data_IF_676192147310
#
_entry.id   IF_676192147310
#
_cell.length_a   1.000
_cell.length_b   1.000
_cell.length_c   1.000
_cell.angle_alpha   90.00
_cell.angle_beta   90.00
_cell.angle_gamma   90.00
#
_symmetry.space_group_name_H-M   'P 1'
#
loop_
_entity.id
_entity.type
_entity.pdbx_description
1 polymer ?
#
# COMPACT_ATOMS: atom_id res chain seq x y z
N UNK A 1 -12.44 -42.13 -15.21
CA UNK A 1 -11.61 -42.33 -14.02
C UNK A 1 -10.62 -42.34 -12.46
N UNK A 2 -9.69 -43.29 -13.55
CA UNK A 2 -7.69 -43.36 -13.00
C UNK A 2 -7.58 -42.04 -12.71
N UNK A 3 -8.05 -40.80 -13.58
CA UNK A 3 -6.78 -39.57 -13.45
C UNK A 3 -7.48 -38.65 -12.32
N UNK A 4 -8.38 -38.98 -12.26
CA UNK A 4 -9.21 -38.08 -10.74
C UNK A 4 -8.75 -38.49 -8.93
N UNK A 5 -8.81 -39.79 -9.38
CA UNK A 5 -7.71 -40.51 -7.94
C UNK A 5 -6.47 -39.82 -7.75
N UNK A 6 -6.01 -40.10 -9.01
CA UNK A 6 -4.38 -39.63 -8.83
C UNK A 6 -4.23 -38.03 -8.00
N UNK A 7 -4.83 -36.83 -8.81
CA UNK A 7 -4.87 -35.55 -8.03
C UNK A 7 -5.68 -35.78 -6.77
N UNK A 8 -6.28 -36.08 -6.41
CA UNK A 8 -7.26 -36.58 -5.15
C UNK A 8 -5.64 -37.01 -3.82
N UNK A 9 -5.50 -37.97 -4.86
CA UNK A 9 -4.03 -38.19 -3.73
C UNK A 9 -3.23 -37.73 -3.47
N UNK A 10 -2.40 -37.00 -4.54
CA UNK A 10 -1.54 -36.25 -4.45
C UNK A 10 -2.13 -34.49 -3.86
N UNK A 11 -2.91 -34.47 -3.71
CA UNK A 11 -4.04 -32.88 -2.75
C UNK A 11 -3.83 -33.52 -1.63
N UNK A 12 -3.56 -35.12 -1.33
CA UNK A 12 -3.59 -35.39 0.02
C UNK A 12 -2.52 -35.74 1.16
N UNK A 13 -1.10 -35.49 0.15
CA UNK A 13 0.21 -35.85 0.51
C UNK A 13 0.84 -34.28 0.61
N UNK A 14 0.00 -33.81 0.00
CA UNK A 14 0.42 -31.88 -0.13
C UNK A 14 0.15 -31.00 0.88
N UNK A 15 -0.95 -31.65 2.02
CA UNK A 15 -1.69 -30.63 2.71
C UNK A 15 -0.47 -30.10 3.87
N UNK A 16 -0.40 -28.73 3.36
CA UNK A 16 0.26 -27.88 4.57
C UNK A 16 0.03 -27.85 5.73
N UNK A 17 -0.12 -27.98 6.95
CA UNK A 17 -0.69 -28.08 8.08
C UNK A 17 0.21 -26.90 8.52
N UNK A 18 -0.83 -26.10 8.32
CA UNK A 18 -1.06 -24.40 8.83
C UNK A 18 -0.97 -23.19 7.72
N UNK A 19 -1.93 -22.68 7.98
CA UNK A 19 -2.64 -20.94 7.18
C UNK A 19 -3.05 -21.46 5.88
N UNK A 20 -4.54 -21.08 6.58
CA UNK A 20 -5.38 -20.40 4.69
C UNK A 20 -4.41 -19.58 4.23
N UNK A 21 -3.79 -19.17 3.82
CA UNK A 21 -3.65 -18.42 2.79
C UNK A 21 -4.71 -18.52 1.48
N UNK A 22 -5.64 -17.33 1.11
CA UNK A 22 -6.84 -16.90 0.47
C UNK A 22 -6.41 -17.22 -1.32
N UNK A 23 -6.03 -18.75 -1.57
CA UNK A 23 -6.23 -18.97 -2.83
C UNK A 23 -6.91 -18.32 -4.21
N UNK A 24 -7.67 -18.03 -3.86
CA UNK A 24 -8.43 -17.61 -4.82
C UNK A 24 -7.67 -15.82 -4.93
N UNK A 25 -7.70 -15.23 -4.14
CA UNK A 25 -7.05 -13.81 -4.56
C UNK A 25 -5.80 -13.87 -5.52
N UNK A 26 -4.92 -14.88 -5.04
CA UNK A 26 -3.66 -15.23 -5.99
C UNK A 26 -3.70 -15.66 -7.36
N UNK A 27 -4.40 -16.17 -7.58
CA UNK A 27 -4.79 -16.85 -8.63
C UNK A 27 -5.34 -15.64 -9.34
N UNK A 28 -6.44 -14.52 -8.96
CA UNK A 28 -6.76 -13.82 -9.62
C UNK A 28 -5.42 -12.29 -10.31
N UNK A 29 -4.61 -12.59 -9.58
CA UNK A 29 -3.43 -11.71 -9.76
C UNK A 29 -2.55 -12.90 -10.65
N UNK A 30 -2.34 -13.72 -10.44
CA UNK A 30 -0.94 -14.40 -11.48
C UNK A 30 -2.00 -15.11 -12.96
N UNK A 31 -2.98 -14.38 -13.40
CA UNK A 31 -3.64 -15.03 -14.64
C UNK A 31 -2.84 -14.31 -15.55
N UNK A 32 -2.21 -13.33 -14.91
CA UNK A 32 -1.67 -12.32 -15.86
C UNK A 32 -0.57 -13.03 -15.97
N UNK A 33 0.38 -13.77 -15.37
CA UNK A 33 1.85 -14.92 -15.91
C UNK A 33 1.41 -15.88 -16.27
N UNK A 34 0.27 -16.13 -16.23
CA UNK A 34 -0.33 -17.32 -16.98
C UNK A 34 -0.66 -17.18 -18.47
N UNK A 35 -1.57 -16.15 -18.61
CA UNK A 35 -1.73 -15.74 -19.77
C UNK A 35 -0.30 -15.64 -21.01
N UNK A 36 0.66 -14.79 -20.42
CA UNK A 36 1.41 -14.09 -21.11
C UNK A 36 2.60 -15.59 -21.28
N UNK A 37 2.19 -16.55 -20.50
CA UNK A 37 2.96 -17.72 -20.86
C UNK A 37 2.25 -19.14 -22.35
N UNK A 38 0.92 -19.04 -22.26
CA UNK A 38 -0.04 -19.80 -22.92
C UNK A 38 0.44 -19.71 -24.23
N UNK A 39 0.35 -18.93 -24.78
CA UNK A 39 1.06 -19.24 -26.85
C UNK A 39 1.89 -20.24 -27.05
N UNK A 40 2.42 -20.47 -26.37
CA UNK A 40 3.77 -21.77 -26.04
C UNK A 40 3.76 -22.73 -25.50
N UNK A 41 2.33 -23.19 -25.20
CA UNK A 41 2.58 -24.01 -24.11
C UNK A 41 0.76 -24.77 -24.22
N UNK A 42 -0.22 -25.21 -25.54
CA UNK A 42 -1.53 -25.89 -25.65
C UNK A 42 -0.24 -27.23 -25.73
N UNK A 43 0.78 -27.24 -26.03
CA UNK A 43 1.67 -28.90 -26.10
C UNK A 43 1.83 -29.19 -24.94
N UNK A 44 2.05 -28.77 -23.84
CA UNK A 44 2.69 -29.66 -22.43
C UNK A 44 1.17 -30.18 -21.61
N UNK A 45 1.16 -31.64 -21.82
CA UNK A 45 0.26 -32.45 -21.66
C UNK A 45 0.52 -33.01 -20.10
N UNK A 46 1.27 -32.30 -19.30
CA UNK A 46 1.79 -32.81 -17.97
C UNK A 46 1.33 -31.82 -16.86
N UNK A 47 0.36 -32.01 -16.29
CA UNK A 47 0.16 -31.23 -15.17
C UNK A 47 1.52 -31.25 -14.06
N UNK A 48 2.22 -32.33 -14.28
CA UNK A 48 4.08 -31.96 -13.70
C UNK A 48 4.47 -30.93 -13.58
N UNK A 49 4.37 -30.50 -15.27
CA UNK A 49 5.60 -29.28 -15.52
C UNK A 49 4.93 -27.75 -14.89
N UNK A 50 3.89 -27.77 -14.85
CA UNK A 50 2.96 -26.33 -14.02
C UNK A 50 2.95 -26.60 -12.61
N UNK A 51 3.43 -27.64 -12.17
CA UNK A 51 3.44 -28.07 -10.60
C UNK A 51 4.99 -27.24 -10.37
N UNK A 52 5.92 -28.06 -10.97
CA UNK A 52 6.85 -27.91 -10.84
C UNK A 52 7.48 -26.46 -11.18
N UNK A 53 7.27 -25.51 -11.67
CA UNK A 53 6.99 -24.03 -12.23
C UNK A 53 6.54 -23.80 -10.84
N UNK A 54 5.54 -24.15 -10.92
CA UNK A 54 4.65 -23.29 -9.39
C UNK A 54 5.11 -23.33 -8.30
N UNK A 55 5.92 -24.45 -7.73
CA UNK A 55 6.48 -24.89 -7.06
C UNK A 55 7.89 -23.71 -7.01
N UNK A 56 8.73 -24.25 -8.09
CA UNK A 56 10.02 -23.28 -8.10
C UNK A 56 10.00 -22.36 -7.69
N UNK A 57 8.45 -21.57 -8.63
CA UNK A 57 8.43 -19.89 -8.44
C UNK A 57 7.84 -19.45 -7.09
N UNK A 58 7.38 -20.48 -6.28
CA UNK A 58 7.03 -20.35 -4.77
C UNK A 58 8.34 -20.06 -3.90
N UNK A 59 8.82 -21.19 -3.78
CA UNK A 59 10.45 -21.23 -4.01
C UNK A 59 11.26 -20.03 -3.91
N UNK A 60 11.60 -19.68 -5.12
CA UNK A 60 11.88 -18.40 -5.32
C UNK A 60 11.71 -17.18 -4.71
N UNK A 61 10.42 -17.01 -4.52
CA UNK A 61 9.67 -15.80 -3.70
C UNK A 61 10.42 -16.16 -2.19
N UNK A 62 10.03 -17.12 -1.56
CA UNK A 62 9.91 -17.25 -0.52
C UNK A 62 12.21 -17.13 0.01
N UNK A 63 12.67 -17.51 -1.15
CA UNK A 63 13.94 -17.09 -0.63
C UNK A 63 14.47 -15.22 -0.76
N UNK A 64 13.55 -14.31 -1.09
CA UNK A 64 13.91 -12.78 -1.50
C UNK A 64 13.90 -12.67 -0.11
N UNK A 65 14.86 -11.68 0.13
CA UNK A 65 14.55 -11.02 1.33
C UNK A 65 13.45 -10.23 2.01
N UNK A 66 13.11 -10.02 3.21
CA UNK A 66 12.36 -9.79 3.85
C UNK A 66 12.83 -8.36 3.97
N UNK A 67 12.36 -7.00 3.85
CA UNK A 67 12.30 -5.88 4.08
C UNK A 67 11.97 -5.58 5.50
N UNK A 68 12.26 -5.03 6.30
CA UNK A 68 11.05 -4.00 7.33
C UNK A 68 11.02 -2.72 7.10
N UNK A 69 9.81 -1.98 7.53
CA UNK A 69 9.93 -0.62 7.71
C UNK A 69 10.66 0.12 8.25
N UNK A 70 11.46 1.11 7.32
CA UNK A 70 13.02 1.43 7.98
C UNK A 70 12.45 3.12 8.74
N UNK A 71 10.82 3.94 8.90
CA UNK A 71 10.70 4.84 9.48
C UNK A 71 10.23 4.23 10.98
N UNK A 72 9.84 5.05 11.89
CA UNK A 72 9.20 4.45 13.04
C UNK A 72 7.51 5.43 12.93
N UNK A 73 6.40 5.00 12.94
CA UNK A 73 5.08 5.96 12.77
C UNK A 73 5.14 7.31 13.25
N UNK A 74 4.90 8.36 12.46
CA UNK A 74 4.68 9.97 13.03
C UNK A 74 3.38 10.33 13.24
N UNK A 75 3.30 10.51 14.78
CA UNK A 75 2.32 10.43 15.22
C UNK A 75 1.97 11.78 16.29
N UNK A 76 1.89 13.04 15.94
CA UNK A 76 1.53 13.91 16.17
C UNK A 76 0.36 13.95 17.43
N UNK A 77 0.96 14.51 18.48
CA UNK A 77 -0.20 14.71 19.83
C UNK A 77 -1.70 15.37 19.21
N UNK A 78 -2.69 15.23 19.15
CA UNK A 78 -4.20 15.42 19.14
C UNK A 78 -4.11 14.68 17.39
N UNK A 79 -3.59 14.10 17.13
CA UNK A 79 -3.53 13.37 15.55
C UNK A 79 -5.21 13.16 15.14
N UNK A 80 -5.83 13.78 14.22
CA UNK A 80 -7.22 13.02 13.33
C UNK A 80 -7.10 12.41 12.19
N UNK A 81 -6.17 12.37 11.71
CA UNK A 81 -6.09 11.73 10.34
C UNK A 81 -5.00 11.36 10.10
N UNK A 82 -4.73 9.88 9.98
CA UNK A 82 -3.80 9.21 9.62
C UNK A 82 -3.85 8.77 8.57
N UNK A 83 -2.68 9.14 7.41
CA UNK A 83 -2.51 8.85 6.01
C UNK A 83 -1.07 7.76 6.19
N UNK A 84 -1.72 7.05 5.05
CA UNK A 84 -1.23 5.65 4.87
C UNK A 84 -0.95 5.52 3.38
N UNK A 85 0.71 5.15 2.78
CA UNK A 85 0.94 4.64 1.76
C UNK A 85 1.15 3.15 2.02
N UNK A 86 2.00 2.63 1.51
CA UNK A 86 2.28 0.85 1.45
C UNK A 86 3.23 0.87 1.53
N UNK A 87 4.01 1.30 0.71
CA UNK A 87 5.56 0.81 1.55
C UNK A 87 7.12 2.05 1.09
N UNK A 88 7.71 2.56 1.56
CA UNK A 88 8.46 3.27 0.86
C UNK A 88 9.36 2.86 0.19
N UNK A 89 10.12 3.44 -1.03
CA UNK A 89 11.25 3.14 -2.23
C UNK A 89 12.23 2.59 -1.37
N UNK A 90 13.55 2.24 -2.13
CA UNK A 90 14.48 1.38 -1.41
C UNK A 90 15.15 3.25 -1.14
N UNK A 91 15.91 3.30 -0.53
CA UNK A 91 17.04 4.35 0.31
C UNK A 91 17.55 5.23 -0.88
N UNK A 92 18.28 4.14 -1.66
CA UNK A 92 19.06 4.92 -3.43
C UNK A 92 18.09 6.10 -4.09
N UNK A 93 16.65 5.69 -3.47
CA UNK A 93 15.67 7.02 -4.34
C UNK A 93 15.58 8.27 -3.18
N UNK A 94 15.41 8.30 -2.18
CA UNK A 94 15.57 8.96 -0.65
C UNK A 94 15.89 10.19 -1.40
N UNK A 95 15.26 11.48 -1.21
CA UNK A 95 15.70 13.09 -1.33
C UNK A 95 15.53 13.05 0.31
N UNK A 96 14.87 12.45 1.38
CA UNK A 96 14.97 12.76 2.67
C UNK A 96 14.85 10.96 3.70
N UNK A 97 14.97 11.25 4.36
CA UNK A 97 14.38 9.96 5.84
C UNK A 97 13.39 10.92 6.55
N UNK A 98 12.16 10.42 5.58
CA UNK A 98 10.88 10.29 6.14
C UNK A 98 9.47 9.37 4.75
N UNK A 99 8.51 9.83 4.91
CA UNK A 99 7.49 9.76 4.37
C UNK A 99 7.62 10.18 2.83
N UNK A 100 7.28 9.51 1.63
CA UNK A 100 7.02 10.25 0.68
C UNK A 100 8.34 10.21 -0.09
N UNK A 101 9.64 9.68 0.34
CA UNK A 101 11.04 10.30 0.59
C UNK A 101 11.44 10.62 -0.80
N UNK A 102 10.87 10.27 -1.77
CA UNK A 102 11.15 9.99 -3.27
C UNK A 102 11.01 11.71 -3.85
N UNK A 103 11.91 12.36 -4.57
CA UNK A 103 11.76 13.68 -5.17
C UNK A 103 10.57 13.87 -6.36
N UNK A 104 10.52 12.15 -7.07
CA UNK A 104 9.32 12.33 -7.99
C UNK A 104 7.43 11.81 -7.66
N UNK A 105 8.19 11.70 -6.11
CA UNK A 105 6.28 11.83 -5.76
C UNK A 105 5.81 12.93 -5.49
N UNK A 106 4.65 12.93 -5.72
CA UNK A 106 3.98 13.96 -5.84
C UNK A 106 3.26 14.65 -4.28
N UNK A 107 3.28 14.10 -3.41
CA UNK A 107 2.71 13.85 -2.08
C UNK A 107 2.72 15.60 -1.62
N UNK A 108 4.47 15.90 -1.42
CA UNK A 108 4.52 16.84 -0.69
C UNK A 108 4.07 18.24 -1.40
N UNK A 109 3.60 17.93 -3.24
CA UNK A 109 3.70 18.81 -3.87
C UNK A 109 2.02 19.21 -3.58
N UNK A 110 1.36 18.12 -3.43
CA UNK A 110 -0.19 17.95 -3.34
C UNK A 110 -0.51 18.92 -2.49
N UNK A 111 0.34 18.72 -0.81
CA UNK A 111 0.22 19.48 0.33
C UNK A 111 0.66 20.86 0.19
N UNK A 112 1.76 21.12 -0.40
CA UNK A 112 2.40 22.49 -0.61
C UNK A 112 1.37 23.36 -1.25
N UNK A 113 0.48 22.72 -2.96
CA UNK A 113 -0.58 23.47 -3.55
C UNK A 113 -1.77 23.81 -2.51
N UNK A 114 -1.83 22.45 -1.52
CA UNK A 114 -3.24 22.61 -1.35
C UNK A 114 -3.22 23.70 0.20
N UNK A 115 -2.45 23.59 0.89
CA UNK A 115 -2.14 24.04 2.14
C UNK A 115 -1.56 25.54 1.87
N UNK A 116 -0.87 25.57 0.66
CA UNK A 116 -0.01 27.35 0.83
C UNK A 116 -0.11 27.93 -0.62
N UNK A 117 -0.87 27.43 -1.43
CA UNK A 117 -0.78 27.44 -2.80
C UNK A 117 0.03 27.75 -3.91
N UNK A 118 1.66 26.79 -3.01
CA UNK A 118 2.79 26.41 -3.78
C UNK A 118 3.22 25.12 -3.54
N UNK A 119 3.21 24.66 -4.59
CA UNK A 119 3.34 23.29 -4.91
C UNK A 119 4.97 22.62 -4.83
N UNK A 120 6.13 24.34 -4.22
CA UNK A 120 7.37 24.07 -4.12
C UNK A 120 7.88 23.43 -2.43
N UNK A 121 6.55 24.35 -1.25
CA UNK A 121 6.50 24.82 0.03
C UNK A 121 7.50 23.56 0.62
N UNK A 122 7.05 22.54 0.46
CA UNK A 122 8.42 21.84 0.80
C UNK A 122 9.45 21.29 0.48
N UNK A 123 9.69 21.79 -0.73
CA UNK A 123 11.01 21.59 -1.47
C UNK A 123 12.29 22.57 -1.52
N UNK A 124 13.38 21.92 -1.35
CA UNK A 124 14.55 23.19 -1.14
C UNK A 124 15.40 22.58 -2.89
N UNK A 125 15.52 23.32 -3.11
CA UNK A 125 15.90 22.95 -4.64
C UNK A 125 17.43 23.30 -4.91
N UNK A 126 17.89 23.93 -4.11
CA UNK A 126 19.27 23.95 -3.85
C UNK A 126 20.08 22.97 -3.90
N UNK A 127 19.27 22.47 -2.50
CA UNK A 127 19.82 20.87 -1.98
C UNK A 127 18.92 20.00 -2.23
N UNK A 128 18.61 20.00 -3.39
CA UNK A 128 17.61 18.76 -3.76
C UNK A 128 17.30 17.67 -2.80
N UNK A 129 16.58 18.02 -2.10
CA UNK A 129 16.11 17.40 -0.80
C UNK A 129 14.58 18.69 -0.20
N UNK A 130 14.20 17.90 0.29
CA UNK A 130 12.91 18.38 1.27
C UNK A 130 12.92 19.34 2.26
N UNK A 131 12.59 19.90 3.27
CA UNK A 131 12.61 20.78 4.35
C UNK A 131 11.91 20.47 5.30
N UNK A 132 12.35 19.07 6.23
CA UNK A 132 11.77 17.92 6.77
C UNK A 132 10.98 18.62 7.98
N UNK A 133 12.14 19.39 8.54
CA UNK A 133 11.54 19.85 10.26
C UNK A 133 10.11 21.07 9.70
N UNK A 134 9.82 21.44 8.17
CA UNK A 134 8.86 22.33 8.01
C UNK A 134 7.56 21.34 7.51
N UNK A 135 8.56 19.98 6.96
CA UNK A 135 6.81 19.27 6.89
C UNK A 135 6.21 18.50 7.98
N UNK A 136 6.92 18.35 9.25
CA UNK A 136 7.03 17.81 10.24
C UNK A 136 5.91 19.01 11.20
N UNK A 137 6.30 20.19 10.88
CA UNK A 137 5.60 21.29 11.98
C UNK A 137 4.37 21.28 11.03
N UNK A 138 4.15 21.51 9.68
CA UNK A 138 2.76 20.95 9.27
C UNK A 138 2.11 20.38 9.29
N UNK A 139 2.56 18.94 9.74
CA UNK A 139 1.87 18.05 9.76
C UNK A 139 1.17 17.55 11.41
N UNK A 140 2.37 18.11 12.42
CA UNK A 140 1.72 18.32 13.32
C UNK A 140 0.82 19.38 13.72
N UNK A 141 1.00 20.68 13.27
CA UNK A 141 0.27 22.05 13.24
C UNK A 141 -1.47 21.59 12.51
N UNK A 142 -1.82 20.45 11.63
CA UNK A 142 -2.42 20.34 10.72
C UNK A 142 -3.21 18.59 11.50
N UNK A 143 -3.15 18.46 12.64
CA UNK A 143 -2.96 16.87 13.00
C UNK A 143 -3.02 15.81 12.28
N UNK A 144 -2.01 15.39 11.29
CA UNK A 144 -2.43 14.62 10.75
C UNK A 144 -0.60 13.87 10.82
N UNK A 145 -1.09 12.20 11.27
CA UNK A 145 -0.38 11.15 11.44
C UNK A 145 -0.16 10.72 10.03
N UNK A 146 1.22 10.20 9.90
CA UNK A 146 1.70 9.30 8.97
C UNK A 146 2.37 8.17 8.94
N UNK A 147 1.84 6.89 8.33
CA UNK A 147 2.55 5.65 8.43
C UNK A 147 2.38 4.94 6.94
N UNK A 148 2.67 3.60 7.15
CA UNK A 148 2.50 2.92 5.81
C UNK A 148 1.67 1.66 6.09
N UNK A 149 1.20 0.61 5.24
CA UNK A 149 0.04 -0.24 5.62
C UNK A 149 0.69 -1.61 5.79
N UNK A 150 2.40 -1.67 5.06
CA UNK A 150 3.14 -2.84 5.26
C UNK A 150 3.82 -2.61 6.44
N UNK A 151 4.17 -3.36 7.45
CA UNK A 151 5.53 -3.07 8.28
C UNK A 151 6.50 -4.28 7.81
N UNK A 152 6.34 -5.00 6.88
CA UNK A 152 7.37 -6.09 6.36
C UNK A 152 6.70 -6.45 4.57
N UNK A 153 8.09 -6.51 4.19
CA UNK A 153 7.60 -6.93 2.31
C UNK A 153 8.74 -7.82 2.07
N UNK A 154 8.21 -8.30 1.00
CA UNK A 154 8.90 -8.93 -0.24
C UNK A 154 9.26 -8.17 -1.39
N UNK A 155 10.11 -7.14 -1.80
CA UNK A 155 10.44 -6.77 -3.43
C UNK A 155 10.57 -8.00 -4.39
N UNK A 156 9.42 -8.18 -5.09
CA UNK A 156 9.54 -9.01 -6.37
C UNK A 156 10.70 -8.78 -7.40
N UNK A 157 10.74 -7.32 -7.56
CA UNK A 157 11.00 -6.50 -8.17
C UNK A 157 11.66 -5.39 -8.30
N UNK A 158 12.99 -5.03 -8.29
CA UNK A 158 13.77 -4.04 -7.93
C UNK A 158 12.83 -2.58 -8.54
N UNK A 159 11.86 -2.18 -8.41
CA UNK A 159 11.34 -0.79 -8.46
C UNK A 159 10.45 -0.73 -7.13
N UNK A 160 9.85 0.56 -7.35
CA UNK A 160 9.19 1.30 -6.45
C UNK A 160 7.46 1.29 -6.55
N UNK A 161 7.29 0.12 -7.69
CA UNK A 161 5.95 -0.07 -7.59
C UNK A 161 4.96 -1.62 -7.02
N UNK A 162 4.16 -0.90 -6.40
CA UNK A 162 3.13 -1.54 -5.13
C UNK A 162 2.75 -3.02 -5.60
N UNK A 163 2.49 -2.80 -6.95
CA UNK A 163 2.48 -4.46 -7.82
C UNK A 163 3.39 -5.26 -7.76
N UNK A 164 4.37 -4.99 -7.22
CA UNK A 164 5.72 -5.96 -7.00
C UNK A 164 6.13 -6.03 -5.53
N UNK A 165 5.09 -5.30 -4.63
CA UNK A 165 5.78 -5.68 -3.01
C UNK A 165 4.77 -6.66 -2.86
N UNK A 166 5.62 -8.19 -2.60
CA UNK A 166 4.35 -8.77 -1.18
C UNK A 166 4.81 -8.35 0.07
N UNK A 167 3.12 -7.97 0.67
CA UNK A 167 3.02 -7.99 2.08
C UNK A 167 3.24 -8.91 2.78
N UNK A 168 4.09 -8.96 3.56
CA UNK A 168 4.85 -10.12 4.32
C UNK A 168 3.65 -10.02 6.07
N UNK A 169 4.01 -8.67 6.74
CA UNK A 169 3.08 -7.81 7.56
C UNK A 169 2.58 -7.21 7.79
N UNK A 170 1.57 -6.30 8.34
CA UNK A 170 0.49 -5.24 7.97
C UNK A 170 1.07 -4.43 9.35
N UNK A 171 0.47 -3.24 9.09
CA UNK A 171 0.14 -1.75 10.21
C UNK A 171 -0.92 -2.91 11.15
N UNK A 172 -0.63 -3.01 12.85
CA UNK A 172 -1.42 -3.24 13.89
C UNK A 172 -2.16 -1.71 14.39
N UNK A 173 -3.21 -1.24 13.37
CA UNK A 173 -4.22 -0.49 13.15
C UNK A 173 -5.13 -0.43 14.53
N UNK A 174 -5.49 -1.68 15.12
CA UNK A 174 -5.82 -1.58 16.55
C UNK A 174 -4.70 -0.61 17.72
N UNK A 175 -3.82 -1.21 17.45
CA UNK A 175 -2.34 0.01 18.48
C UNK A 175 -2.25 1.65 18.24
N UNK A 176 -2.73 1.77 16.73
CA UNK A 176 -2.83 2.85 16.07
C UNK A 176 -4.11 3.78 16.97
N UNK A 177 -4.91 3.37 16.90
CA UNK A 177 -6.18 3.68 17.51
C UNK A 177 -6.17 3.67 18.98
N UNK A 178 -5.65 2.87 19.90
CA UNK A 178 -5.28 2.98 20.96
C UNK A 178 -4.49 4.40 21.66
N UNK A 179 -3.15 4.36 21.04
CA UNK A 179 -2.24 5.24 20.75
C UNK A 179 -2.75 6.77 20.36
N UNK A 180 -3.39 7.16 19.70
CA UNK A 180 -4.12 8.28 19.09
C UNK A 180 -5.91 8.13 19.20
N UNK A 181 -6.79 7.91 19.79
CA UNK A 181 -8.12 8.02 20.18
C UNK A 181 -8.73 8.87 19.32
N UNK A 182 -8.29 10.07 19.13
CA UNK A 182 -8.86 10.91 18.39
C UNK A 182 -8.86 10.66 16.76
N UNK A 183 -8.35 10.02 16.28
CA UNK A 183 -8.30 9.44 14.78
C UNK A 183 -9.78 9.33 14.16
N UNK A 184 -10.10 10.18 13.67
CA UNK A 184 -11.42 9.82 13.03
C UNK A 184 -11.50 9.15 11.57
N UNK A 185 -10.28 9.50 10.65
CA UNK A 185 -9.94 9.15 8.84
C UNK A 185 -8.65 8.81 9.05
N UNK A 186 -8.91 7.20 8.06
CA UNK A 186 -7.62 6.87 7.59
C UNK A 186 -7.76 6.87 6.06
N UNK A 187 -6.46 7.75 5.69
CA UNK A 187 -6.59 7.83 4.18
C UNK A 187 -5.59 7.37 3.28
N UNK A 188 -5.56 7.09 2.82
CA UNK A 188 -4.94 6.02 1.58
C UNK A 188 -4.66 6.10 0.27
N UNK A 189 -3.02 6.22 0.18
CA UNK A 189 -2.92 6.82 -1.40
C UNK A 189 -2.50 5.34 -2.04
N UNK A 190 -3.76 5.25 -2.93
CA UNK A 190 -3.87 3.76 -3.28
C UNK A 190 -4.97 2.90 -3.38
N UNK A 191 -4.59 1.96 -4.46
CA UNK A 191 -5.93 0.92 -4.34
C UNK A 191 -5.18 0.07 -3.60
N UNK A 192 -3.99 -0.63 -3.11
CA UNK A 192 -3.19 -1.66 -2.28
C UNK A 192 -3.37 -1.23 -0.81
N UNK A 193 -2.99 -0.12 -0.68
CA UNK A 193 -2.89 0.67 0.68
C UNK A 193 -4.49 0.24 0.80
N UNK A 194 -6.03 1.17 0.51
CA UNK A 194 -6.97 1.06 0.86
C UNK A 194 -7.30 -0.55 0.93
N UNK A 195 -6.76 -1.50 0.10
CA UNK A 195 -7.53 -3.22 0.40
C UNK A 195 -6.38 -3.61 1.66
N UNK A 196 -5.58 -3.15 2.34
CA UNK A 196 -5.21 -3.63 3.59
C UNK A 196 -5.89 -3.18 4.20
N UNK A 197 -6.53 -1.96 4.22
CA UNK A 197 -7.46 -1.42 5.77
C UNK A 197 -8.70 -2.01 5.08
N UNK A 198 -9.50 -1.66 3.83
CA UNK A 198 -10.70 -2.08 4.14
C UNK A 198 -11.37 -3.71 4.49
N UNK A 199 -9.65 -4.49 4.26
CA UNK A 199 -9.96 -5.75 4.53
C UNK A 199 -9.59 -6.44 6.10
N UNK A 200 -8.93 -5.41 6.64
CA UNK A 200 -9.41 -5.23 8.25
C UNK A 200 -10.69 -4.91 9.01
N UNK A 201 -11.27 -3.73 8.60
CA UNK A 201 -12.42 -3.12 8.51
C UNK A 201 -13.57 -4.58 7.98
N UNK A 202 -13.96 -5.47 7.32
CA UNK A 202 -14.05 -6.05 6.23
C UNK A 202 -15.51 -5.13 5.84
N UNK A 203 -14.95 -4.06 4.83
CA UNK A 203 -15.53 -3.55 4.04
C UNK A 203 -15.19 -3.76 2.82
N UNK A 204 -16.13 -3.46 1.90
CA UNK A 204 -15.93 -2.72 0.51
C UNK A 204 -14.41 -2.23 0.25
N UNK A 205 -13.78 -2.35 -0.65
CA UNK A 205 -12.68 -0.98 -0.82
C UNK A 205 -13.37 0.08 -1.66
N UNK A 206 -13.64 1.38 -1.57
CA UNK A 206 -14.21 2.78 -1.89
C UNK A 206 -13.67 2.78 -3.38
N UNK A 207 -14.74 3.70 -4.49
CA UNK A 207 -13.99 3.82 -5.56
C UNK A 207 -12.70 5.17 -5.34
N UNK A 208 -12.27 5.54 -6.43
CA UNK A 208 -11.37 6.47 -6.14
C UNK A 208 -11.60 7.78 -5.86
N UNK A 209 -11.30 8.63 -4.70
CA UNK A 209 -11.81 10.08 -4.02
C UNK A 209 -13.10 9.91 -3.35
N UNK A 210 -13.61 8.31 -2.96
CA UNK A 210 -15.02 8.19 -2.24
C UNK A 210 -13.75 8.07 -0.85
N UNK A 211 -15.25 7.94 0.17
CA UNK A 211 -14.60 7.31 1.56
C UNK A 211 -15.78 5.99 1.82
N UNK A 212 -15.49 5.41 2.68
CA UNK A 212 -17.02 4.58 3.42
C UNK A 212 -16.35 4.06 5.49
N UNK A 213 -17.68 4.40 5.83
CA UNK A 213 -17.35 4.27 7.44
C UNK A 213 -17.47 3.03 7.67
N UNK A 214 -16.00 3.12 8.76
CA UNK A 214 -15.50 1.63 9.18
C UNK A 214 -15.90 1.60 10.83
N UNK A 215 -15.78 0.43 11.06
CA UNK A 215 -15.48 -0.04 13.02
C UNK A 215 -14.41 -1.13 12.97
N UNK A 216 -13.57 -0.66 13.13
CA UNK A 216 -12.84 -1.58 14.06
C UNK A 216 -12.21 -1.72 15.38
N UNK A 217 -11.82 -2.94 15.94
CA UNK A 217 -11.12 -2.98 16.63
C UNK A 217 -12.42 -2.34 18.55
N UNK A 218 -13.46 -1.71 17.54
CA UNK A 218 -14.13 -1.14 18.93
C UNK A 218 -14.04 0.80 18.48
N UNK A 219 -13.43 0.89 17.28
CA UNK A 219 -12.65 2.40 17.03
C UNK A 219 -13.80 2.46 15.28
N UNK A 220 -14.14 3.76 15.52
CA UNK A 220 -15.01 4.02 14.44
C UNK A 220 -13.78 5.40 13.26
N UNK A 221 -13.94 4.96 11.81
CA UNK A 221 -13.51 6.13 12.00
C UNK A 221 -14.06 5.75 9.86
N UNK A 222 -13.85 6.53 8.92
CA UNK A 222 -13.84 7.12 7.72
C UNK A 222 -12.36 6.82 7.03
N UNK A 223 -12.63 5.67 5.82
CA UNK A 223 -11.31 5.57 5.46
C UNK A 223 -11.51 5.76 4.07
N UNK A 224 -10.79 7.12 3.76
CA UNK A 224 -10.94 7.70 2.37
C UNK A 224 -9.22 6.55 1.54
N UNK A 225 -10.47 6.60 -0.14
CA UNK A 225 -9.65 6.15 -0.84
C UNK A 225 -8.82 6.99 -2.13
N UNK A 226 -7.77 7.79 -1.84
CA UNK A 226 -7.10 8.54 -2.77
C UNK A 226 -6.41 8.38 -3.63
N UNK A 227 -6.23 8.89 -5.05
CA UNK A 227 -4.88 8.13 -5.78
C UNK A 227 -3.76 8.43 -5.34
N UNK A 228 -3.27 7.56 -6.02
CA UNK A 228 -1.54 7.39 -5.61
C UNK A 228 -0.73 8.64 -5.91
N UNK A 229 -0.08 9.40 -5.08
CA UNK A 229 0.74 10.40 -4.83
C UNK A 229 1.75 9.91 -5.83
N UNK A 230 2.29 8.59 -6.47
CA UNK A 230 3.25 8.60 -7.27
C UNK A 230 3.29 8.95 -8.48
N UNK A 231 4.03 9.63 -8.94
CA UNK A 231 4.59 10.13 -10.53
C UNK A 231 3.60 8.82 -11.72
N UNK A 232 4.19 7.53 -11.37
CA UNK A 232 3.54 6.85 -12.27
C UNK A 232 2.18 6.45 -12.30
N UNK A 233 1.38 6.75 -11.48
CA UNK A 233 0.32 7.01 -11.59
C UNK A 233 -0.49 8.16 -12.66
N UNK A 234 -1.55 7.78 -13.49
CA UNK A 234 -1.57 8.26 -14.63
C UNK A 234 -3.19 9.17 -14.53
N UNK A 235 -2.17 10.30 -13.47
CA UNK A 235 -3.51 11.43 -12.75
C UNK A 235 -2.33 12.46 -12.53
N UNK A 236 -2.99 13.70 -13.49
CA UNK A 236 -2.31 14.88 -13.33
C UNK A 236 -1.88 15.47 -11.91
N UNK A 237 -0.89 16.12 -11.88
CA UNK A 237 -0.71 16.96 -9.95
C UNK A 237 -1.93 17.85 -9.66
N UNK A 238 -2.65 18.12 -10.40
CA UNK A 238 -3.61 19.17 -10.25
C UNK A 238 -4.87 18.49 -9.70
N UNK A 239 -5.18 17.44 -10.99
CA UNK A 239 -6.41 16.61 -10.26
C UNK A 239 -6.06 15.50 -9.10
N UNK A 240 -4.90 15.34 -8.89
CA UNK A 240 -5.00 14.64 -7.36
C UNK A 240 -4.87 15.86 -6.78
N UNK A 241 -4.70 16.86 -6.25
CA UNK A 241 -4.37 17.80 -5.55
C UNK A 241 -6.30 18.18 -5.54
N UNK A 242 -6.98 18.28 -6.42
CA UNK A 242 -8.12 18.54 -5.88
C UNK A 242 -8.97 17.65 -5.42
N UNK A 243 -8.45 16.13 -5.64
CA UNK A 243 -9.15 14.88 -4.70
C UNK A 243 -8.48 15.42 -3.75
N UNK A 244 -7.48 15.51 -3.53
CA UNK A 244 -6.92 15.64 -1.94
C UNK A 244 -7.85 16.79 -1.02
N UNK A 245 -8.17 18.05 -2.12
CA UNK A 245 -8.71 19.06 -1.28
C UNK A 245 -9.80 18.94 -0.66
N UNK A 246 -10.93 18.60 -1.45
CA UNK A 246 -12.13 17.74 -1.31
C UNK A 246 -12.11 17.18 -0.34
N UNK A 247 -11.36 15.91 0.10
CA UNK A 247 -11.56 15.40 1.30
C UNK A 247 -10.84 15.78 2.76
N UNK A 248 -9.80 16.74 2.41
CA UNK A 248 -9.47 17.36 3.40
C UNK A 248 -10.73 18.67 4.18
N UNK A 249 -11.48 18.99 2.80
CA UNK A 249 -12.87 20.23 3.63
C UNK A 249 -13.84 19.31 3.64
N UNK A 250 -13.90 17.84 3.34
CA UNK A 250 -15.18 17.17 4.05
C UNK A 250 -14.67 16.48 5.81
N UNK A 251 -13.39 16.65 5.87
CA UNK A 251 -12.98 16.57 7.41
C UNK A 251 -12.35 17.59 8.05
N UNK A 252 -13.51 18.62 7.54
CA UNK A 252 -13.13 20.21 8.37
C UNK A 252 -12.66 20.99 8.57
N UNK A 253 -11.20 20.79 7.46
CA UNK A 253 -9.95 21.80 7.25
C UNK A 253 -10.43 22.66 5.89
N UNK A 254 -9.83 24.67 6.51
CA UNK A 254 -10.12 25.31 6.36
C UNK A 254 -8.81 25.83 4.63
N UNK A 255 -9.43 25.08 3.71
CA UNK A 255 -8.34 25.38 2.63
C UNK A 255 -9.16 25.43 1.40
#
# INVERSE_FOLDING_TARGET
MKKIKIISKIAEIYRPRHHFCNIPYIMKQEKHIIDSITPTFFELKNCVTLHIIYITHCTMKQNLPIESHPFPPFLPDGARVLMLGTFPPKPNRWAMEFFYPNKTNDMWKIMGHIFYADRFKFYNAEQRTYRLEEIKAFLTEQHIALYDTATRVRRLKDNASDKFLEIVETIDLKAFFATCPTLEAVVTAGEKATGVIASMANVEVPKMGEMVECEYAGHRFKLFRMPSSSRAYPLALEKKAEAYCKMFRQLGYEI
#
